data_IF_232768542426
#
_entry.id   IF_232768542426
#
_cell.length_a   1.000
_cell.length_b   1.000
_cell.length_c   1.000
_cell.angle_alpha   90.00
_cell.angle_beta   90.00
_cell.angle_gamma   90.00
#
_symmetry.space_group_name_H-M   'P 1'
#
loop_
_entity.id
_entity.type
_entity.pdbx_description
1 polymer ?
#
# COMPACT_ATOMS: atom_id res chain seq x y z
N UNK A 1 27.55 21.79 16.67
CA UNK A 1 26.80 21.61 15.13
C UNK A 1 26.27 22.90 15.09
N UNK A 2 26.21 23.85 13.88
CA UNK A 2 25.90 24.80 14.50
C UNK A 2 24.48 25.49 13.73
N UNK A 3 23.53 25.45 14.48
CA UNK A 3 21.88 25.35 14.61
C UNK A 3 21.58 26.62 13.55
N UNK A 4 22.14 27.77 13.26
CA UNK A 4 21.85 29.02 12.82
C UNK A 4 21.87 28.44 11.62
N UNK A 5 22.92 27.88 11.25
CA UNK A 5 22.52 27.73 9.66
C UNK A 5 22.02 26.57 9.26
N UNK A 6 21.44 25.16 9.90
CA UNK A 6 20.29 24.40 9.80
C UNK A 6 18.67 25.29 9.76
N UNK A 7 18.45 26.36 10.51
CA UNK A 7 17.27 26.75 10.61
C UNK A 7 17.43 27.64 9.31
N UNK A 8 17.93 27.98 8.85
CA UNK A 8 17.83 28.39 7.02
C UNK A 8 17.64 27.70 6.26
N UNK A 9 17.66 26.03 6.70
CA UNK A 9 17.36 25.16 5.91
C UNK A 9 16.09 24.42 6.22
N UNK A 10 15.36 25.13 7.37
CA UNK A 10 14.29 24.78 7.79
C UNK A 10 14.03 23.45 8.61
N UNK A 11 15.61 23.48 9.01
CA UNK A 11 15.82 21.99 9.81
C UNK A 11 15.72 22.80 11.23
N UNK A 12 14.35 22.35 12.09
CA UNK A 12 14.54 23.04 13.36
C UNK A 12 14.91 21.51 14.37
N UNK A 13 15.29 21.98 16.10
CA UNK A 13 15.35 21.01 16.47
C UNK A 13 14.22 20.09 16.95
N UNK A 14 12.58 20.51 16.82
CA UNK A 14 11.40 20.00 16.73
C UNK A 14 11.09 18.96 15.78
N UNK A 15 11.77 18.78 14.45
CA UNK A 15 11.94 18.39 13.03
C UNK A 15 12.51 17.08 13.85
N UNK A 16 13.88 17.26 13.93
CA UNK A 16 14.79 16.74 14.18
C UNK A 16 14.61 15.09 15.02
N UNK A 17 14.09 15.60 16.60
CA UNK A 17 13.49 14.96 17.09
C UNK A 17 12.62 13.96 17.26
N UNK A 18 11.74 14.45 16.29
CA UNK A 18 10.52 14.13 15.66
C UNK A 18 10.49 12.73 14.49
N UNK A 19 11.86 12.68 14.34
CA UNK A 19 12.44 11.51 13.22
C UNK A 19 12.60 10.57 14.22
N UNK A 20 12.05 9.03 14.16
CA UNK A 20 12.21 7.92 14.85
C UNK A 20 13.10 7.21 13.79
N UNK A 21 14.83 7.54 13.57
CA UNK A 21 15.35 6.62 13.02
C UNK A 21 15.30 5.18 13.00
N UNK A 22 15.12 4.68 14.27
CA UNK A 22 14.63 3.54 14.17
C UNK A 22 14.03 2.61 13.19
N UNK A 23 12.70 3.20 13.00
CA UNK A 23 11.53 3.20 11.65
C UNK A 23 12.00 3.57 10.43
N UNK A 24 12.57 4.82 10.06
CA UNK A 24 13.15 5.24 9.30
C UNK A 24 14.48 5.39 9.17
N UNK A 25 15.05 4.37 8.01
CA UNK A 25 16.57 4.17 7.46
C UNK A 25 16.04 4.59 6.38
N UNK A 26 17.22 5.43 5.84
CA UNK A 26 17.12 5.91 3.85
C UNK A 26 16.00 6.32 3.04
N UNK A 27 15.80 6.97 2.20
CA UNK A 27 17.40 7.88 1.99
C UNK A 27 17.79 8.93 3.40
N UNK A 28 18.92 9.97 3.19
CA UNK A 28 19.42 10.63 3.75
C UNK A 28 20.17 11.85 2.94
N UNK A 29 20.22 12.92 3.31
CA UNK A 29 20.83 14.38 2.45
C UNK A 29 21.61 14.61 3.45
N UNK A 30 23.10 14.32 2.69
CA UNK A 30 24.14 15.36 4.05
C UNK A 30 24.58 16.60 3.54
N UNK A 31 24.35 17.63 2.29
CA UNK A 31 24.21 18.34 2.04
C UNK A 31 23.06 18.62 1.08
N UNK A 32 22.55 20.27 0.94
CA UNK A 32 21.26 20.31 0.27
C UNK A 32 21.84 19.88 -1.67
N UNK A 33 22.62 20.29 -1.90
CA UNK A 33 23.18 20.31 -3.70
C UNK A 33 23.66 18.24 -3.67
N UNK A 34 23.90 17.24 -2.87
CA UNK A 34 24.27 16.41 -3.02
C UNK A 34 23.08 15.27 -2.90
N UNK A 35 23.25 14.59 -4.17
CA UNK A 35 22.19 13.73 -4.29
C UNK A 35 21.87 12.65 -3.00
N UNK A 36 20.44 11.97 -2.57
CA UNK A 36 20.49 11.12 -1.25
C UNK A 36 20.72 9.78 -1.55
N UNK A 37 21.35 9.45 -0.34
CA UNK A 37 22.65 8.47 0.13
C UNK A 37 21.66 7.44 0.64
N UNK A 38 21.94 5.77 0.54
CA UNK A 38 21.29 4.67 1.65
C UNK A 38 22.22 4.77 2.65
N UNK A 39 21.52 4.43 3.77
CA UNK A 39 22.65 4.17 5.03
C UNK A 39 22.49 2.76 5.15
N UNK A 40 22.98 1.78 5.94
CA UNK A 40 22.85 0.71 6.79
C UNK A 40 23.84 0.61 8.59
N UNK A 41 22.30 0.35 9.04
CA UNK A 41 23.27 0.19 10.13
C UNK A 41 24.38 -0.40 11.12
N UNK A 42 25.04 -0.31 11.85
CA UNK A 42 26.02 -1.27 12.33
C UNK A 42 26.10 -0.99 13.34
N UNK A 43 27.11 -2.00 14.63
CA UNK A 43 27.45 -1.21 15.75
C UNK A 43 27.84 -0.33 16.96
N UNK A 44 28.43 0.62 15.53
CA UNK A 44 29.15 1.66 16.05
C UNK A 44 28.54 3.10 15.74
N UNK A 45 27.15 2.54 14.84
CA UNK A 45 26.38 4.19 14.05
C UNK A 45 26.15 3.52 12.75
N UNK A 46 26.06 4.47 11.86
CA UNK A 46 25.97 3.98 9.95
C UNK A 46 26.84 4.17 9.08
N UNK A 47 26.97 3.40 8.39
CA UNK A 47 27.88 3.34 6.85
C UNK A 47 26.90 3.82 5.82
N UNK A 48 27.59 4.83 4.86
CA UNK A 48 26.52 5.23 3.53
C UNK A 48 27.05 4.25 2.39
N UNK A 49 26.20 3.53 2.06
CA UNK A 49 26.06 2.85 0.66
C UNK A 49 25.99 3.63 -0.57
N UNK A 50 26.82 3.49 -1.29
CA UNK A 50 27.00 4.18 -2.78
C UNK A 50 26.49 3.08 -3.66
N UNK A 51 26.47 1.86 -3.57
CA UNK A 51 25.71 0.80 -4.85
C UNK A 51 25.56 -0.33 -4.20
N UNK A 52 24.76 -1.55 -4.86
CA UNK A 52 25.39 -2.69 -4.17
C UNK A 52 26.27 -3.53 -3.97
N UNK A 53 26.52 -3.54 -2.49
CA UNK A 53 27.67 -4.52 -1.87
C UNK A 53 28.76 -2.83 -1.12
N UNK A 54 28.52 -1.49 -1.83
CA UNK A 54 29.17 -0.66 -1.69
C UNK A 54 29.44 0.20 -1.21
N UNK A 55 30.24 0.82 -0.65
CA UNK A 55 30.26 1.60 0.92
C UNK A 55 31.19 2.85 0.56
N UNK A 56 30.95 4.10 1.27
CA UNK A 56 31.63 5.09 1.84
C UNK A 56 32.98 4.55 2.54
N UNK A 57 34.64 4.49 1.85
CA UNK A 57 35.64 4.69 2.98
C UNK A 57 36.50 5.78 2.60
N UNK A 58 37.04 5.73 3.38
CA UNK A 58 38.47 6.62 3.58
C UNK A 58 39.76 6.23 4.00
N UNK A 59 40.71 5.84 3.06
CA UNK A 59 41.71 4.99 2.76
C UNK A 59 40.79 3.55 2.91
N UNK A 60 41.62 2.55 3.65
CA UNK A 60 40.77 1.11 3.20
C UNK A 60 39.79 1.17 4.79
N UNK A 61 39.56 1.80 5.31
CA UNK A 61 38.73 1.73 6.58
C UNK A 61 36.89 2.26 5.92
N UNK A 62 36.03 1.67 6.35
CA UNK A 62 34.97 2.16 6.66
C UNK A 62 34.44 3.90 7.26
N UNK A 63 33.75 4.74 6.14
CA UNK A 63 33.15 5.50 7.34
C UNK A 63 32.05 5.62 7.78
N UNK A 64 31.85 5.57 9.14
CA UNK A 64 30.95 5.80 10.19
C UNK A 64 30.78 6.78 10.76
N UNK A 65 28.84 7.09 9.66
CA UNK A 65 28.38 8.34 10.78
C UNK A 65 27.69 8.15 11.85
N UNK A 66 28.13 9.50 12.40
CA UNK A 66 27.15 9.23 14.28
C UNK A 66 25.81 9.25 13.84
N UNK A 67 24.88 8.89 14.38
CA UNK A 67 23.69 9.29 14.33
C UNK A 67 22.79 10.21 14.54
N UNK A 68 23.56 11.70 15.16
CA UNK A 68 23.16 12.80 15.33
C UNK A 68 23.33 13.41 13.85
N UNK A 69 24.18 13.49 12.96
CA UNK A 69 24.36 14.09 11.80
C UNK A 69 23.64 13.16 10.97
N UNK A 70 23.43 11.83 11.14
CA UNK A 70 22.40 10.94 10.37
C UNK A 70 20.57 11.64 10.26
N UNK A 71 20.75 11.97 11.37
CA UNK A 71 19.46 12.08 11.92
C UNK A 71 19.10 13.72 10.99
N UNK A 72 19.90 14.45 11.44
CA UNK A 72 20.34 16.06 10.45
C UNK A 72 20.20 15.93 8.76
N UNK A 73 20.98 14.60 8.38
CA UNK A 73 20.62 14.34 6.84
C UNK A 73 19.54 13.61 6.51
N UNK A 74 18.69 13.66 7.38
CA UNK A 74 17.67 12.68 6.97
C UNK A 74 16.48 13.89 7.43
N UNK A 75 16.28 14.49 8.49
CA UNK A 75 15.47 15.51 8.45
C UNK A 75 15.65 16.86 7.33
N UNK A 76 17.10 16.57 6.30
CA UNK A 76 17.11 17.28 5.13
C UNK A 76 16.58 17.01 4.21
N UNK A 77 16.62 15.41 4.16
CA UNK A 77 16.23 14.40 2.82
C UNK A 77 14.52 14.66 3.12
N UNK A 78 13.56 14.63 3.91
CA UNK A 78 12.57 14.64 4.45
C UNK A 78 11.87 16.46 3.93
N UNK A 79 12.32 17.13 4.26
CA UNK A 79 11.79 18.32 3.58
C UNK A 79 12.48 18.33 1.93
N UNK A 80 13.46 18.04 1.77
CA UNK A 80 13.30 18.99 -0.05
C UNK A 80 13.24 17.47 -1.09
N UNK A 81 12.54 16.71 -0.11
CA UNK A 81 12.02 15.03 -0.94
C UNK A 81 10.90 14.67 -0.19
N UNK A 82 9.77 15.39 0.10
CA UNK A 82 8.67 15.05 0.90
C UNK A 82 7.78 14.80 0.11
N UNK A 83 7.56 15.29 -0.92
CA UNK A 83 6.71 14.44 -2.08
C UNK A 83 6.90 13.23 -2.59
N UNK A 84 7.92 12.95 -2.61
CA UNK A 84 8.37 11.30 -3.21
C UNK A 84 8.56 10.74 -2.72
N UNK A 85 8.89 11.18 -0.79
CA UNK A 85 8.50 10.38 0.31
C UNK A 85 7.13 9.51 0.58
N UNK A 86 6.34 10.84 0.35
CA UNK A 86 4.60 10.38 0.32
C UNK A 86 4.11 9.84 -0.38
N UNK A 87 4.59 10.12 -1.56
CA UNK A 87 4.51 9.14 -3.11
C UNK A 87 4.96 8.09 -2.97
N UNK A 88 6.03 7.60 -2.10
CA UNK A 88 6.44 6.16 -2.18
C UNK A 88 6.07 5.65 -1.26
N UNK A 89 5.20 6.06 0.44
CA UNK A 89 4.50 5.83 0.93
C UNK A 89 3.21 4.87 0.32
N UNK A 90 2.67 5.74 -0.75
CA UNK A 90 1.23 5.45 -1.57
C UNK A 90 1.65 4.62 -2.28
N UNK A 91 2.78 4.46 -3.14
CA UNK A 91 2.47 2.72 -3.54
C UNK A 91 2.82 1.58 -3.06
N UNK A 92 3.50 2.03 -1.87
CA UNK A 92 3.85 0.90 -0.74
C UNK A 92 2.14 0.03 0.04
N UNK A 93 1.75 1.50 -0.05
CA UNK A 93 0.04 1.30 0.61
C UNK A 93 -0.70 0.70 -0.25
N UNK A 94 -0.85 1.12 -1.54
CA UNK A 94 -1.56 0.58 -2.80
C UNK A 94 -1.23 -0.71 -2.94
N UNK A 95 0.38 -1.35 -2.89
CA UNK A 95 0.93 -2.49 -2.48
C UNK A 95 0.45 -3.64 -1.63
N UNK A 96 0.00 -3.13 -0.47
CA UNK A 96 -0.54 -3.71 0.32
C UNK A 96 -2.06 -3.61 0.70
N UNK A 97 -2.66 -3.19 -0.23
CA UNK A 97 -4.07 -3.11 -0.59
C UNK A 97 -4.06 -4.29 -2.26
N UNK A 98 -3.50 -4.18 -3.17
CA UNK A 98 -3.67 -5.28 -4.03
C UNK A 98 -3.50 -6.48 -3.59
N UNK A 99 -2.39 -6.92 -2.01
CA UNK A 99 -2.27 -7.93 -1.65
C UNK A 99 -3.75 -8.33 -0.41
N UNK A 100 -3.96 -7.40 -0.21
CA UNK A 100 -5.57 -7.75 0.36
C UNK A 100 -6.67 -7.90 -0.73
N UNK A 101 -6.93 -7.96 -1.90
CA UNK A 101 -7.83 -8.18 -2.68
C UNK A 101 -6.80 -9.59 -2.86
N UNK A 102 -5.67 -9.71 -3.35
CA UNK A 102 -5.73 -11.70 -3.69
C UNK A 102 -5.67 -12.22 -2.79
N UNK A 103 -5.84 -11.95 -1.57
CA UNK A 103 -5.79 -12.70 -0.45
C UNK A 103 -7.47 -13.10 -1.07
N UNK A 104 -8.48 -12.13 -0.60
CA UNK A 104 -9.95 -11.63 -0.30
C UNK A 104 -10.62 -12.71 -1.80
N UNK A 105 -9.82 -12.45 -2.93
CA UNK A 105 -10.33 -13.45 -4.31
C UNK A 105 -9.98 -14.85 -4.02
N UNK A 106 -8.41 -15.30 -3.97
CA UNK A 106 -8.76 -16.68 -3.69
C UNK A 106 -9.70 -16.80 -2.53
N UNK A 107 -9.83 -16.39 -1.38
CA UNK A 107 -10.63 -17.16 -0.34
C UNK A 107 -12.12 -17.20 -0.96
N UNK A 108 -12.65 -16.66 -1.85
CA UNK A 108 -13.97 -16.30 -2.02
C UNK A 108 -14.12 -17.35 -3.49
N UNK A 109 -13.44 -16.99 -4.61
CA UNK A 109 -13.15 -18.25 -6.07
C UNK A 109 -13.19 -19.24 -6.00
N UNK A 110 -12.65 -19.96 -4.98
CA UNK A 110 -12.42 -21.44 -5.27
C UNK A 110 -14.14 -22.01 -4.63
N UNK A 111 -14.08 -21.37 -3.62
CA UNK A 111 -16.23 -21.68 -2.86
C UNK A 111 -17.14 -21.35 -3.65
N UNK A 112 -16.82 -20.20 -4.04
CA UNK A 112 -18.00 -20.05 -5.54
C UNK A 112 -17.68 -21.38 -6.60
N UNK A 113 -16.74 -21.39 -6.84
CA UNK A 113 -16.43 -22.17 -8.16
C UNK A 113 -17.29 -24.02 -7.52
N UNK A 114 -16.58 -24.25 -6.13
CA UNK A 114 -17.09 -25.20 -5.60
C UNK A 114 -18.57 -25.37 -5.49
N UNK A 115 -19.37 -24.17 -5.01
CA UNK A 115 -20.64 -24.45 -5.12
C UNK A 115 -21.32 -24.66 -6.51
N UNK A 116 -21.22 -23.85 -7.74
CA UNK A 116 -21.49 -23.89 -9.03
C UNK A 116 -21.27 -24.60 -10.03
N UNK A 117 -20.22 -25.40 -9.69
CA UNK A 117 -20.05 -26.96 -10.01
C UNK A 117 -20.65 -27.96 -9.08
N UNK A 118 -20.83 -28.08 -8.00
CA UNK A 118 -22.05 -29.44 -7.37
C UNK A 118 -23.00 -29.13 -7.85
N UNK A 119 -23.40 -27.08 -8.13
CA UNK A 119 -24.94 -26.75 -8.81
C UNK A 119 -25.36 -27.64 -10.21
N UNK A 120 -24.12 -27.94 -11.13
CA UNK A 120 -24.49 -27.72 -12.59
C UNK A 120 -24.22 -26.87 -13.11
N UNK A 121 -24.27 -25.54 -12.54
CA UNK A 121 -24.46 -24.12 -13.31
C UNK A 121 -22.97 -23.60 -14.30
N UNK A 122 -22.03 -24.41 -13.81
CA UNK A 122 -20.75 -23.95 -14.45
C UNK A 122 -20.08 -25.45 -14.68
N UNK A 123 -19.41 -25.41 -15.98
CA UNK A 123 -18.28 -26.72 -16.41
C UNK A 123 -17.16 -26.45 -16.00
N UNK A 124 -16.31 -28.04 -15.35
CA UNK A 124 -15.46 -27.56 -15.22
C UNK A 124 -14.07 -27.67 -15.89
N UNK A 125 -13.08 -26.58 -15.41
CA UNK A 125 -12.33 -26.36 -16.72
C UNK A 125 -11.50 -27.57 -16.99
N UNK A 126 -11.32 -28.80 -16.51
CA UNK A 126 -10.52 -30.09 -16.87
C UNK A 126 -11.76 -31.45 -16.49
N UNK A 127 -11.46 -32.09 -17.01
CA UNK A 127 -12.78 -33.39 -16.93
C UNK A 127 -12.28 -34.51 -15.99
N UNK A 128 -11.06 -34.50 -15.13
CA UNK A 128 -10.10 -34.88 -13.46
C UNK A 128 -11.07 -34.24 -12.92
N UNK A 129 -11.40 -32.70 -12.75
CA UNK A 129 -12.21 -32.09 -11.87
C UNK A 129 -13.54 -32.93 -11.55
N UNK A 130 -13.99 -32.66 -12.65
CA UNK A 130 -15.54 -33.81 -12.83
C UNK A 130 -15.34 -34.90 -12.27
N UNK A 131 -14.35 -35.86 -12.30
CA UNK A 131 -14.38 -36.91 -11.92
C UNK A 131 -14.01 -37.18 -10.29
N UNK A 132 -13.54 -36.09 -9.90
CA UNK A 132 -12.91 -35.88 -8.47
C UNK A 132 -14.22 -35.74 -7.61
N UNK A 133 -15.29 -34.32 -8.13
CA UNK A 133 -16.61 -33.84 -7.83
C UNK A 133 -17.29 -35.38 -7.90
N UNK A 134 -17.39 -36.36 -8.85
CA UNK A 134 -18.46 -37.49 -8.34
C UNK A 134 -17.82 -38.07 -7.76
N UNK A 135 -16.57 -38.49 -7.68
CA UNK A 135 -16.08 -39.20 -6.62
C UNK A 135 -16.02 -38.82 -4.70
N UNK A 136 -16.53 -37.25 -4.66
CA UNK A 136 -16.86 -36.67 -3.40
C UNK A 136 -18.26 -36.40 -3.24
N UNK A 137 -19.03 -36.46 -4.44
CA UNK A 137 -20.18 -36.30 -4.35
C UNK A 137 -21.33 -36.83 -3.10
N UNK A 138 -21.48 -36.49 -2.33
CA UNK A 138 -22.80 -36.85 -1.42
C UNK A 138 -24.17 -35.92 -1.93
N UNK A 139 -24.55 -37.01 -2.11
CA UNK A 139 -26.28 -36.33 -2.20
C UNK A 139 -26.92 -35.05 -1.90
N UNK A 140 -25.93 -35.22 -0.61
CA UNK A 140 -26.42 -34.44 0.51
C UNK A 140 -25.73 -32.57 0.28
N UNK A 141 -24.34 -32.56 -0.59
CA UNK A 141 -23.62 -31.51 -1.09
C UNK A 141 -24.56 -31.04 -2.46
N UNK A 142 -24.61 -31.64 -3.50
CA UNK A 142 -25.68 -31.07 -4.29
C UNK A 142 -26.51 -30.51 -3.99
N UNK A 143 -27.80 -31.54 -3.33
CA UNK A 143 -28.80 -30.59 -2.95
C UNK A 143 -28.89 -28.98 -2.36
N UNK A 144 -27.93 -29.23 -1.03
CA UNK A 144 -27.20 -28.25 -0.70
C UNK A 144 -26.96 -26.75 -1.33
N UNK A 145 -26.06 -27.53 -2.16
CA UNK A 145 -25.46 -26.20 -3.95
C UNK A 145 -26.60 -25.89 -4.67
N UNK A 146 -27.73 -26.71 -4.94
CA UNK A 146 -28.74 -26.33 -5.59
C UNK A 146 -29.60 -25.05 -4.95
N UNK A 147 -29.90 -25.53 -3.87
CA UNK A 147 -30.49 -24.58 -2.73
C UNK A 147 -30.30 -23.25 -3.02
N UNK A 148 -29.18 -22.52 -2.86
CA UNK A 148 -28.37 -21.55 -3.04
C UNK A 148 -27.61 -20.84 -4.04
N UNK A 149 -27.52 -21.90 -5.01
CA UNK A 149 -26.60 -21.63 -5.91
C UNK A 149 -27.73 -20.67 -7.01
N UNK A 150 -27.57 -19.69 -7.85
CA UNK A 150 -28.83 -18.64 -8.71
C UNK A 150 -27.63 -18.27 -9.49
N UNK A 151 -28.03 -17.59 -10.62
CA UNK A 151 -27.92 -17.35 -11.71
C UNK A 151 -26.45 -15.98 -11.39
N UNK A 152 -27.26 -15.14 -10.44
CA UNK A 152 -26.89 -14.00 -10.06
C UNK A 152 -25.30 -13.82 -9.50
N UNK A 153 -24.95 -15.65 -8.96
CA UNK A 153 -23.82 -15.72 -8.56
C UNK A 153 -23.44 -16.69 -10.00
N UNK A 154 -23.20 -16.93 -10.35
CA UNK A 154 -22.70 -17.57 -11.75
C UNK A 154 -21.72 -16.38 -12.41
N UNK A 155 -23.30 -14.68 -12.76
CA UNK A 155 -22.48 -13.66 -13.39
C UNK A 155 -21.34 -13.17 -12.25
N UNK A 156 -21.72 -13.12 -11.31
CA UNK A 156 -20.68 -12.80 -9.86
C UNK A 156 -19.16 -13.52 -10.76
N UNK A 157 -19.34 -14.49 -10.35
CA UNK A 157 -18.45 -15.27 -10.39
C UNK A 157 -17.49 -14.96 -12.37
N UNK A 158 -18.17 -15.02 -12.59
CA UNK A 158 -17.55 -14.89 -14.22
C UNK A 158 -16.92 -13.14 -14.02
N UNK A 159 -17.62 -12.46 -13.58
CA UNK A 159 -17.27 -11.01 -13.18
C UNK A 159 -16.24 -11.36 -12.32
N UNK A 160 -15.83 -11.56 -11.40
CA UNK A 160 -14.86 -11.96 -10.46
C UNK A 160 -13.47 -12.13 -11.38
N UNK A 161 -13.80 -13.72 -12.03
CA UNK A 161 -12.37 -13.79 -13.04
C UNK A 161 -11.63 -12.86 -13.79
N UNK A 162 -12.87 -12.46 -14.25
CA UNK A 162 -12.51 -11.52 -15.39
C UNK A 162 -12.18 -9.91 -14.86
N UNK A 163 -12.12 -9.52 -14.05
CA UNK A 163 -11.79 -8.38 -13.34
C UNK A 163 -10.27 -8.76 -12.47
N UNK A 164 -10.38 -9.94 -12.50
CA UNK A 164 -8.84 -10.37 -11.74
C UNK A 164 -7.89 -10.83 -12.85
N UNK A 165 -8.24 -11.17 -14.04
CA UNK A 165 -7.12 -11.74 -15.10
C UNK A 165 -7.05 -10.48 -15.78
N UNK A 166 -7.57 -8.81 -16.00
CA UNK A 166 -7.33 -8.34 -16.01
C UNK A 166 -6.83 -7.16 -15.17
N UNK A 167 -6.33 -7.51 -14.00
CA UNK A 167 -5.83 -6.75 -13.17
C UNK A 167 -6.12 -5.71 -12.81
N UNK A 168 -7.49 -5.83 -12.84
CA UNK A 168 -9.16 -4.76 -12.37
C UNK A 168 -8.88 -4.40 -10.59
N UNK A 169 -7.76 -3.86 -10.34
CA UNK A 169 -7.81 -3.74 -8.75
C UNK A 169 -9.02 -3.10 -8.16
N UNK A 170 -8.77 -1.82 -8.67
CA UNK A 170 -9.58 -0.87 -8.42
C UNK A 170 -11.16 -1.68 -8.20
N UNK A 171 -11.76 -1.78 -8.87
CA UNK A 171 -13.00 -2.58 -9.25
C UNK A 171 -13.07 -4.01 -7.87
N UNK A 172 -12.36 -4.65 -7.83
CA UNK A 172 -12.17 -5.94 -6.94
C UNK A 172 -11.93 -5.07 -5.76
N UNK A 173 -11.15 -4.55 -5.68
CA UNK A 173 -11.16 -3.91 -4.28
C UNK A 173 -13.12 -3.44 -3.55
N UNK A 174 -13.75 -2.81 -4.37
CA UNK A 174 -14.95 -2.03 -4.20
C UNK A 174 -15.32 -2.94 -3.69
N UNK A 175 -15.81 -4.02 -4.58
CA UNK A 175 -16.98 -5.67 -4.54
C UNK A 175 -16.32 -6.36 -3.69
N UNK A 176 -15.12 -6.56 -2.83
CA UNK A 176 -15.00 -7.58 -2.06
C UNK A 176 -14.04 -7.04 -1.17
N UNK A 177 -13.93 -5.58 -0.85
CA UNK A 177 -13.56 -4.90 0.78
C UNK A 177 -14.59 -4.15 0.81
N UNK A 178 -15.10 -3.69 -0.09
CA UNK A 178 -15.94 -2.25 0.25
C UNK A 178 -17.73 -2.69 -0.22
N UNK A 179 -18.14 -3.49 0.14
CA UNK A 179 -19.62 -4.13 0.09
C UNK A 179 -20.04 -3.10 -1.50
N UNK A 180 -19.42 -3.52 -2.41
CA UNK A 180 -19.68 -2.65 -3.68
C UNK A 180 -19.78 -0.95 -3.90
N UNK A 181 -18.96 -0.81 -2.68
CA UNK A 181 -19.34 1.03 -2.57
C UNK A 181 -17.59 1.65 -2.73
N UNK A 182 -17.75 2.47 -3.61
CA UNK A 182 -16.47 2.92 -3.47
C UNK A 182 -16.17 4.07 -2.46
N UNK A 183 -15.65 3.51 -1.16
CA UNK A 183 -15.77 4.47 0.13
C UNK A 183 -15.10 5.52 0.32
N UNK A 184 -14.45 6.36 -0.66
CA UNK A 184 -13.82 7.84 -0.88
C UNK A 184 -14.64 8.36 -0.16
N UNK A 185 -16.29 8.50 -0.57
CA UNK A 185 -17.53 8.77 0.23
C UNK A 185 -18.08 8.49 1.64
N UNK A 186 -17.46 7.15 2.27
CA UNK A 186 -17.84 6.74 3.56
C UNK A 186 -16.99 7.01 4.68
N UNK A 187 -15.87 7.93 4.48
CA UNK A 187 -15.10 8.28 5.58
C UNK A 187 -16.45 8.82 6.18
N UNK A 188 -16.54 8.52 7.81
CA UNK A 188 -17.13 8.90 8.51
C UNK A 188 -17.12 10.51 8.69
N UNK A 189 -18.16 11.34 8.82
CA UNK A 189 -18.10 12.55 8.23
C UNK A 189 -17.35 13.43 9.61
N UNK A 190 -17.38 12.90 10.72
CA UNK A 190 -16.71 12.80 12.27
C UNK A 190 -15.60 12.73 12.16
N UNK A 191 -14.38 12.09 11.24
CA UNK A 191 -12.90 11.81 11.33
C UNK A 191 -11.90 13.52 11.40
N UNK A 192 -11.76 13.26 12.28
CA UNK A 192 -10.39 14.72 12.59
C UNK A 192 -10.15 15.09 11.62
N UNK A 193 -9.75 14.51 10.48
CA UNK A 193 -8.51 14.79 9.16
C UNK A 193 -9.73 15.96 8.48
N UNK A 194 -11.38 15.33 8.41
CA UNK A 194 -11.94 16.23 7.12
C UNK A 194 -11.76 18.08 8.37
N UNK A 195 -12.16 17.95 9.09
CA UNK A 195 -11.88 18.95 10.17
C UNK A 195 -10.40 20.22 9.42
N UNK A 196 -9.81 19.46 8.82
CA UNK A 196 -8.67 20.39 7.98
C UNK A 196 -8.92 20.58 6.43
N UNK A 197 -10.10 20.08 6.29
CA UNK A 197 -10.63 20.94 4.72
C UNK A 197 -11.15 22.22 4.94
N UNK A 198 -10.46 23.00 4.30
CA UNK A 198 -11.24 24.15 4.31
C UNK A 198 -12.18 24.35 3.13
N UNK A 199 -13.48 24.42 2.76
CA UNK A 199 -13.81 24.60 1.72
C UNK A 199 -12.94 24.60 0.27
N UNK A 200 -12.11 25.84 0.56
CA UNK A 200 -11.02 26.40 -0.59
C UNK A 200 -9.95 24.71 -1.19
N UNK A 201 -10.11 24.21 -0.15
CA UNK A 201 -8.93 22.98 -0.08
C UNK A 201 -9.78 21.67 -1.03
N UNK A 202 -11.41 21.88 -0.75
CA UNK A 202 -12.16 20.55 -1.49
C UNK A 202 -11.88 20.44 -2.85
N UNK A 203 -12.06 21.47 -3.26
CA UNK A 203 -12.51 21.57 -5.11
C UNK A 203 -10.81 21.01 -5.45
N UNK A 204 -9.89 21.55 -4.79
CA UNK A 204 -8.23 21.14 -5.35
C UNK A 204 -8.48 19.91 -4.63
N UNK A 205 -8.67 19.47 -3.83
CA UNK A 205 -8.67 17.77 -3.55
C UNK A 205 -9.37 16.75 -4.64
N UNK A 206 -10.41 17.60 -5.14
CA UNK A 206 -11.71 16.85 -5.97
C UNK A 206 -10.78 16.80 -7.25
N UNK A 207 -10.07 17.95 -7.62
CA UNK A 207 -9.46 18.32 -9.16
C UNK A 207 -8.26 17.15 -8.72
N UNK A 208 -7.37 17.34 -7.57
CA UNK A 208 -6.51 16.08 -7.19
C UNK A 208 -6.99 14.25 -7.47
N UNK A 209 -7.78 14.51 -7.13
CA UNK A 209 -8.56 13.02 -6.97
C UNK A 209 -8.99 12.14 -8.66
N UNK A 210 -9.47 13.17 -9.85
CA UNK A 210 -9.82 13.39 -10.98
C UNK A 210 -8.91 12.40 -11.67
N UNK A 211 -8.88 11.48 -12.10
CA UNK A 211 -7.83 10.50 -13.03
C UNK A 211 -7.00 10.12 -12.20
N UNK A 212 -6.78 9.97 -10.74
CA UNK A 212 -6.02 9.26 -9.99
C UNK A 212 -6.97 7.69 -9.90
N UNK A 213 -6.28 6.29 -9.76
CA UNK A 213 -7.01 5.11 -9.41
C UNK A 213 -7.55 5.15 -7.69
N UNK A 214 -8.47 4.42 -8.03
CA UNK A 214 -9.34 4.28 -6.25
C UNK A 214 -8.73 3.92 -5.13
N UNK A 215 -7.66 3.19 -5.67
CA UNK A 215 -6.40 2.32 -4.72
C UNK A 215 -5.62 3.66 -3.98
N UNK A 216 -5.27 4.59 -5.12
CA UNK A 216 -4.49 5.25 -5.00
C UNK A 216 -4.73 6.08 -3.78
N UNK A 217 -6.53 6.55 -4.47
CA UNK A 217 -6.93 7.43 -3.10
C UNK A 217 -7.05 7.12 -1.57
N UNK A 218 -7.46 6.03 -1.47
CA UNK A 218 -7.53 4.91 -0.86
C UNK A 218 -5.95 5.44 0.19
N UNK A 219 -5.11 5.01 -0.61
CA UNK A 219 -3.67 4.99 0.00
C UNK A 219 -2.78 5.64 0.69
N UNK A 220 -3.51 7.54 -0.19
CA UNK A 220 -3.06 8.81 0.01
C UNK A 220 -3.95 9.08 1.57
N UNK A 221 -5.00 8.69 1.64
CA UNK A 221 -5.78 8.68 2.91
C UNK A 221 -5.32 8.15 3.85
N UNK A 222 -5.08 7.04 3.92
CA UNK A 222 -4.40 6.19 5.06
C UNK A 222 -2.99 6.86 5.28
N UNK A 223 -2.30 6.68 4.19
CA UNK A 223 -0.70 7.59 4.70
C UNK A 223 -0.94 8.82 5.30
N UNK A 224 -1.74 10.07 5.07
CA UNK A 224 -2.01 11.22 5.46
C UNK A 224 -2.23 10.67 7.23
N UNK A 225 -3.18 10.28 7.51
CA UNK A 225 -4.02 9.91 8.25
C UNK A 225 -3.03 9.49 9.64
N UNK A 226 -2.42 8.41 8.79
CA UNK A 226 -0.68 7.96 9.86
C UNK A 226 0.45 9.30 9.82
N UNK A 227 0.41 9.83 9.18
CA UNK A 227 1.48 11.00 9.43
C UNK A 227 1.14 12.33 10.06
N UNK A 228 -0.52 12.12 10.23
CA UNK A 228 -0.96 13.18 11.27
C UNK A 228 -0.56 14.83 10.55
N UNK A 229 -1.09 14.59 9.11
CA UNK A 229 -0.85 15.99 7.92
C UNK A 229 -2.29 15.91 7.97
#
# INVERSE_FOLDING_TARGET
>A
MNYKELEKEGITKELVKSINIKRSFSPVQFKKEEDPVKLMINSKGYWIVLGFGEFLKDGDDLVVMPAEKVLVARARYLLNFKDEVIENEIQKEISVLKKKVDVKYKEIIDKLENILLHAGLIEPSNSLIMALIDAENTDRLKKAAEKIASKEMVDFYYRLKELYENKKYDSLYCLLIQDGLPQIASLKINSPTLKHFSKDNLDKTLQSLEGKSHLYNIAKFKVLERNNL
#
